data_IF_400548794297
#
_entry.id   IF_400548794297
#
_cell.length_a   1.000
_cell.length_b   1.000
_cell.length_c   1.000
_cell.angle_alpha   90.00
_cell.angle_beta   90.00
_cell.angle_gamma   90.00
#
_symmetry.space_group_name_H-M   'P 1'
#
loop_
_entity.id
_entity.type
_entity.pdbx_description
1 polymer ?
#
# COMPACT_ATOMS: atom_id res chain seq x y z
N UNK A 1 15.96 18.47 -25.87
CA UNK A 1 16.07 17.40 -26.18
C UNK A 1 14.76 16.24 -26.89
N UNK A 2 15.18 15.89 -27.49
CA UNK A 2 14.54 14.95 -28.00
C UNK A 2 13.55 13.70 -27.79
N UNK A 3 13.32 13.33 -27.08
CA UNK A 3 13.35 11.83 -26.62
C UNK A 3 12.56 11.16 -27.54
N UNK A 4 12.53 10.07 -27.62
CA UNK A 4 12.21 8.60 -28.77
C UNK A 4 11.17 8.55 -28.49
N UNK A 5 10.60 8.48 -30.12
CA UNK A 5 8.85 8.09 -29.80
C UNK A 5 8.34 7.06 -28.86
N UNK A 6 9.13 5.96 -29.16
CA UNK A 6 9.12 4.86 -27.97
C UNK A 6 9.20 5.19 -26.44
N UNK A 7 9.33 6.07 -26.02
CA UNK A 7 9.95 6.37 -24.80
C UNK A 7 8.77 7.37 -24.45
N UNK A 8 7.73 8.09 -25.51
CA UNK A 8 6.86 8.80 -25.06
C UNK A 8 5.70 8.15 -25.13
N UNK A 9 5.58 7.31 -26.17
CA UNK A 9 4.59 5.61 -26.06
C UNK A 9 4.97 4.92 -24.83
N UNK A 10 5.59 5.13 -24.37
CA UNK A 10 5.83 4.49 -22.55
C UNK A 10 5.10 5.32 -21.87
N UNK A 11 5.02 6.39 -21.80
CA UNK A 11 4.72 7.21 -20.73
C UNK A 11 3.55 7.59 -20.70
N UNK A 12 3.08 7.65 -22.24
CA UNK A 12 1.68 7.96 -22.26
C UNK A 12 0.27 7.26 -21.73
N UNK A 13 0.35 6.24 -20.78
CA UNK A 13 -0.40 5.80 -19.55
C UNK A 13 -0.42 6.48 -18.38
N UNK A 14 0.69 6.70 -18.28
CA UNK A 14 1.05 7.79 -16.88
C UNK A 14 0.46 9.45 -17.23
N UNK A 15 0.86 9.62 -18.47
CA UNK A 15 0.38 10.65 -18.54
C UNK A 15 -1.62 10.97 -18.59
N UNK A 16 -1.80 9.92 -19.41
CA UNK A 16 -3.53 9.79 -19.57
C UNK A 16 -4.27 9.30 -18.30
N UNK A 17 -3.39 9.05 -17.20
CA UNK A 17 -3.53 8.70 -15.57
C UNK A 17 -3.19 9.71 -14.52
N UNK A 18 -2.89 11.16 -15.08
CA UNK A 18 -2.36 12.29 -13.96
C UNK A 18 -1.40 12.05 -13.09
N UNK A 19 -0.37 10.99 -13.55
CA UNK A 19 0.59 10.64 -12.88
C UNK A 19 1.94 11.16 -12.93
N UNK A 20 1.82 11.98 -14.21
CA UNK A 20 3.17 12.62 -14.50
C UNK A 20 3.77 13.95 -14.14
N UNK A 21 5.02 14.19 -13.72
CA UNK A 21 4.87 15.75 -13.45
C UNK A 21 4.84 17.32 -14.18
N UNK A 22 4.28 18.24 -13.72
CA UNK A 22 4.35 19.22 -14.75
C UNK A 22 4.94 19.26 -16.18
N UNK A 23 6.13 19.51 -15.64
CA UNK A 23 7.14 19.14 -16.75
C UNK A 23 7.56 18.23 -17.89
N UNK A 24 6.44 17.04 -17.44
CA UNK A 24 6.31 15.96 -18.02
C UNK A 24 5.60 16.19 -19.09
N UNK A 25 4.31 16.46 -18.55
CA UNK A 25 3.03 16.61 -19.01
C UNK A 25 3.29 17.70 -20.04
N UNK A 26 3.69 18.91 -19.92
CA UNK A 26 3.58 19.86 -20.99
C UNK A 26 4.27 19.48 -22.20
N UNK A 27 5.35 18.92 -21.78
CA UNK A 27 6.56 18.22 -22.82
C UNK A 27 6.11 17.12 -23.50
N UNK A 28 4.80 16.11 -22.88
CA UNK A 28 4.03 15.13 -23.79
C UNK A 28 3.13 16.63 -24.46
N UNK A 29 2.67 17.25 -24.14
CA UNK A 29 1.33 18.29 -25.13
C UNK A 29 2.24 18.91 -25.62
N UNK A 30 3.33 18.85 -25.95
CA UNK A 30 4.12 19.52 -27.11
C UNK A 30 4.58 18.75 -28.17
N UNK A 31 4.55 17.73 -27.44
CA UNK A 31 4.97 16.45 -28.81
C UNK A 31 3.45 15.77 -29.40
N UNK A 32 2.52 15.79 -28.52
CA UNK A 32 1.33 15.54 -29.34
C UNK A 32 0.76 16.44 -30.37
N UNK A 33 0.85 17.85 -30.05
CA UNK A 33 1.25 18.70 -31.16
C UNK A 33 1.91 18.68 -32.34
N UNK A 34 3.10 18.07 -32.39
CA UNK A 34 4.01 17.80 -33.50
C UNK A 34 3.41 16.42 -33.93
N UNK A 35 2.98 15.42 -33.66
CA UNK A 35 2.61 13.86 -33.96
C UNK A 35 1.60 13.92 -34.19
N UNK A 36 0.87 14.08 -35.08
CA UNK A 36 -0.83 13.66 -35.57
C UNK A 36 -0.56 12.15 -35.00
N UNK A 37 -0.19 11.19 -35.41
CA UNK A 37 -0.39 9.87 -35.17
C UNK A 37 -0.49 9.19 -33.78
N UNK A 38 1.03 9.92 -32.86
CA UNK A 38 0.72 9.71 -31.47
C UNK A 38 -0.72 10.28 -30.93
N UNK A 39 -0.86 11.72 -31.41
CA UNK A 39 -2.07 12.09 -30.68
C UNK A 39 -3.36 11.45 -30.79
N UNK A 40 -3.58 10.78 -32.13
CA UNK A 40 -4.26 9.49 -32.71
C UNK A 40 -4.64 8.78 -31.37
N UNK A 41 -3.48 7.82 -30.90
CA UNK A 41 -2.90 6.65 -30.34
C UNK A 41 -3.47 6.97 -28.94
N UNK A 42 -3.27 8.60 -28.46
CA UNK A 42 -3.65 8.78 -27.13
C UNK A 42 -5.17 8.64 -27.43
N UNK A 43 -5.73 9.30 -27.62
CA UNK A 43 -6.77 9.65 -27.90
C UNK A 43 -7.81 7.70 -27.62
N UNK A 44 -7.54 7.06 -28.41
CA UNK A 44 -7.83 5.68 -28.55
C UNK A 44 -7.65 4.94 -26.75
N UNK A 45 -6.14 5.36 -26.71
CA UNK A 45 -6.15 4.82 -25.61
C UNK A 45 -6.75 5.50 -24.26
N UNK A 46 -7.20 6.42 -24.20
CA UNK A 46 -7.95 7.00 -23.45
C UNK A 46 -9.39 6.63 -23.04
N UNK A 47 -9.49 6.41 -24.53
CA UNK A 47 -11.20 5.47 -24.73
C UNK A 47 -11.42 4.25 -24.08
N UNK A 48 -10.32 3.24 -24.30
CA UNK A 48 -9.65 1.69 -23.92
C UNK A 48 -9.49 1.92 -22.58
N UNK A 49 -8.91 2.46 -21.84
CA UNK A 49 -8.47 2.80 -20.94
C UNK A 49 -10.06 2.39 -19.44
N UNK A 50 -9.79 1.23 -18.90
CA UNK A 50 -10.78 0.65 -18.04
C UNK A 50 -10.99 2.17 -17.04
N UNK A 51 -11.85 2.46 -17.37
CA UNK A 51 -12.15 3.48 -15.94
C UNK A 51 -11.86 3.79 -14.40
N UNK A 52 -10.79 3.16 -13.73
CA UNK A 52 -10.90 2.34 -12.40
C UNK A 52 -9.57 1.40 -12.60
N UNK A 53 -8.21 2.05 -12.67
CA UNK A 53 -7.07 2.14 -12.09
C UNK A 53 -7.33 2.98 -10.28
N UNK A 54 -6.81 1.92 -9.42
CA UNK A 54 -7.54 2.74 -8.54
C UNK A 54 -6.55 3.71 -7.73
N UNK A 55 -7.05 5.21 -7.87
CA UNK A 55 -5.95 5.44 -7.62
C UNK A 55 -5.65 6.17 -6.78
N UNK A 56 -4.36 7.18 -6.77
CA UNK A 56 -3.49 7.06 -5.64
C UNK A 56 -4.43 7.15 -4.61
N UNK A 57 -3.82 6.05 -3.56
CA UNK A 57 -4.54 5.80 -2.28
C UNK A 57 -5.18 7.12 -1.47
N UNK A 58 -6.31 8.22 -1.46
CA UNK A 58 -6.31 9.44 -1.02
C UNK A 58 -5.85 9.33 0.87
N UNK A 59 -5.33 10.21 1.35
CA UNK A 59 -5.01 10.59 2.54
C UNK A 59 -6.05 9.72 3.76
N UNK A 60 -7.26 9.90 3.42
CA UNK A 60 -8.15 9.01 4.22
C UNK A 60 -8.35 7.71 3.94
N UNK A 61 -8.05 6.83 2.88
CA UNK A 61 -7.72 5.33 2.16
C UNK A 61 -6.24 4.88 3.01
N UNK A 62 -5.37 5.53 3.01
CA UNK A 62 -3.97 5.33 3.63
C UNK A 62 -4.22 5.47 5.14
N UNK A 63 -5.29 6.15 5.94
CA UNK A 63 -5.43 6.33 7.26
C UNK A 63 -6.45 5.03 7.86
N UNK A 64 -7.06 4.56 6.56
CA UNK A 64 -8.05 3.09 6.92
C UNK A 64 -7.09 1.81 6.87
N UNK A 65 -6.32 1.91 6.03
CA UNK A 65 -5.41 1.00 5.80
C UNK A 65 -4.84 0.79 7.07
N UNK A 66 -4.25 2.05 8.00
CA UNK A 66 -3.32 1.78 8.88
C UNK A 66 -3.65 1.32 10.09
N UNK A 67 -4.79 2.04 9.95
CA UNK A 67 -6.38 1.34 11.06
C UNK A 67 -6.63 0.26 11.35
N UNK A 68 -6.90 -0.15 10.14
CA UNK A 68 -6.70 -1.75 9.98
C UNK A 68 -5.77 -2.48 10.20
N UNK A 69 -4.50 -2.61 9.72
CA UNK A 69 -3.29 -2.66 9.81
C UNK A 69 -2.97 -2.71 11.42
N UNK A 70 -3.02 -1.42 12.12
CA UNK A 70 -3.03 -1.53 13.77
C UNK A 70 -3.56 -2.43 14.73
N UNK A 71 -5.06 -2.50 14.09
CA UNK A 71 -6.05 -3.17 14.92
C UNK A 71 -5.57 -4.70 14.95
N UNK A 72 -5.29 -5.28 13.70
CA UNK A 72 -4.88 -6.94 13.37
C UNK A 72 -3.63 -7.06 14.20
N UNK A 73 -2.35 -6.22 14.59
CA UNK A 73 -1.35 -6.07 15.21
C UNK A 73 -1.63 -6.27 16.58
N UNK A 74 -2.26 -5.05 17.05
CA UNK A 74 -2.87 -5.18 18.36
C UNK A 74 -3.70 -6.65 19.07
N UNK A 75 -4.62 -7.22 18.65
CA UNK A 75 -5.01 -8.31 18.64
C UNK A 75 -3.90 -9.09 18.50
N UNK A 76 -3.30 -9.34 17.65
CA UNK A 76 -2.31 -10.46 17.99
C UNK A 76 -1.31 -10.34 19.19
N UNK A 77 -0.80 -9.20 19.51
CA UNK A 77 -0.17 -8.90 20.34
C UNK A 77 -0.68 -9.38 21.98
N UNK A 78 -1.88 -8.95 22.12
CA UNK A 78 -2.44 -9.00 23.32
C UNK A 78 -2.94 -10.23 23.31
N UNK A 79 -3.26 -10.93 22.47
CA UNK A 79 -3.52 -12.47 22.64
C UNK A 79 -2.12 -13.60 22.82
N UNK A 80 -1.24 -12.50 21.73
CA UNK A 80 0.46 -13.16 23.09
C UNK A 80 0.60 -13.31 24.00
N UNK A 81 0.01 -11.98 24.53
CA UNK A 81 0.93 -11.29 25.74
C UNK A 81 0.17 -12.17 26.88
N UNK A 82 -1.31 -12.71 26.68
CA UNK A 82 -2.10 -12.86 27.76
C UNK A 82 -1.61 -14.77 27.35
N UNK A 83 -1.53 -15.39 26.66
CA UNK A 83 -1.29 -16.70 26.48
C UNK A 83 0.30 -16.47 26.89
N UNK A 84 1.48 -16.40 26.69
CA UNK A 84 2.80 -15.89 27.51
C UNK A 84 2.48 -15.69 29.25
N UNK A 85 2.15 -14.70 29.74
CA UNK A 85 1.19 -14.55 30.95
C UNK A 85 0.80 -15.90 31.48
N UNK A 86 -0.16 -16.05 30.90
CA UNK A 86 -0.83 -17.34 31.73
C UNK A 86 -0.30 -18.64 31.86
N UNK A 87 0.78 -18.93 30.44
CA UNK A 87 2.07 -19.89 30.92
C UNK A 87 2.81 -19.74 31.96
N UNK A 88 3.42 -18.40 31.90
CA UNK A 88 4.29 -18.29 33.29
C UNK A 88 3.82 -17.88 34.25
N UNK A 89 2.30 -17.70 34.86
CA UNK A 89 2.02 -17.73 36.03
C UNK A 89 1.67 -18.82 36.13
N UNK A 90 1.29 -20.06 35.12
CA UNK A 90 0.97 -21.18 35.68
C UNK A 90 2.51 -21.70 36.55
N UNK A 91 3.38 -21.89 35.79
CA UNK A 91 4.70 -22.33 36.32
C UNK A 91 4.74 -21.56 37.46
N UNK A 92 4.98 -20.27 37.92
CA UNK A 92 5.26 -19.84 38.73
C UNK A 92 4.31 -19.94 39.83
N UNK A 93 3.33 -20.10 39.46
CA UNK A 93 1.88 -20.51 40.56
C UNK A 93 1.89 -22.01 41.23
N UNK A 94 2.35 -23.15 40.08
CA UNK A 94 3.22 -24.59 40.28
C UNK A 94 3.85 -24.37 41.32
N UNK A 95 4.95 -23.98 41.08
CA UNK A 95 6.36 -24.23 42.06
C UNK A 95 5.73 -23.91 43.30
N UNK A 96 5.41 -22.45 43.75
CA UNK A 96 5.08 -22.06 44.70
C UNK A 96 4.01 -22.75 45.57
N UNK A 97 2.92 -23.65 44.41
CA UNK A 97 2.08 -24.39 45.28
C UNK A 97 2.99 -25.85 45.68
N UNK A 98 3.54 -26.36 44.90
CA UNK A 98 4.28 -27.25 45.49
C UNK A 98 5.11 -27.53 46.51
N UNK A 99 5.67 -26.08 46.84
CA UNK A 99 6.87 -25.93 47.62
C UNK A 99 5.86 -25.56 48.57
N UNK A 100 4.81 -25.07 49.07
CA UNK A 100 3.90 -25.17 49.92
C UNK A 100 3.43 -26.17 50.34
N UNK A 101 2.67 -27.57 49.70
CA UNK A 101 2.76 -28.57 49.81
C UNK A 101 3.73 -29.41 50.51
N UNK A 102 4.90 -29.04 49.88
CA UNK A 102 6.04 -30.16 50.56
C UNK A 102 6.29 -29.35 51.69
N UNK A 103 6.50 -28.05 52.12
CA UNK A 103 6.29 -27.86 53.56
C UNK A 103 5.38 -27.65 54.45
N UNK A 104 4.01 -28.24 53.87
CA UNK A 104 3.05 -28.38 54.98
C UNK A 104 3.49 -29.49 56.08
N UNK A 105 3.01 -29.59 57.12
CA UNK A 105 3.22 -30.31 58.87
C UNK A 105 2.95 -32.17 58.76
#
# INVERSE_FOLDING_TARGET
MDLPRSVIADLLPLYLADEVSQETREFIEQYLQTDEEMAAFAKQATIELPAGVPTPLTKEDEMEALENAKKVVFWRTVFLTVLVGFVVAALVGGTILMLVVNNGP
#
